data_IF_791627419921
#
_entry.id   IF_791627419921
#
_cell.length_a   1.000
_cell.length_b   1.000
_cell.length_c   1.000
_cell.angle_alpha   90.00
_cell.angle_beta   90.00
_cell.angle_gamma   90.00
#
_symmetry.space_group_name_H-M   'P 1'
#
loop_
_entity.id
_entity.type
_entity.pdbx_description
1 polymer ?
#
# COMPACT_ATOMS: atom_id res chain seq x y z
N UNK A 1 19.57 42.66 -0.37
CA UNK A 1 19.14 42.13 -0.25
C UNK A 1 19.10 41.91 -0.14
N UNK A 2 18.98 41.58 -0.13
CA UNK A 2 19.20 41.05 0.23
C UNK A 2 18.95 39.68 0.95
N UNK A 3 18.81 39.63 1.02
CA UNK A 3 19.14 39.01 1.41
C UNK A 3 19.08 37.43 1.56
N UNK A 4 19.18 37.88 1.90
CA UNK A 4 18.80 36.96 2.10
C UNK A 4 18.96 35.85 2.73
N UNK A 5 18.81 35.41 3.08
CA UNK A 5 19.04 35.01 3.96
C UNK A 5 18.99 33.94 4.31
N UNK A 6 19.13 33.65 4.19
CA UNK A 6 18.65 32.32 4.34
C UNK A 6 19.42 31.13 5.16
N UNK A 7 19.62 31.21 5.18
CA UNK A 7 20.10 30.55 6.11
C UNK A 7 20.09 29.79 6.55
N UNK A 8 20.38 28.85 7.58
CA UNK A 8 20.15 28.42 8.01
C UNK A 8 18.79 27.46 8.32
N UNK A 9 18.27 27.62 7.28
CA UNK A 9 17.38 27.03 7.12
C UNK A 9 17.30 25.25 6.36
N UNK A 10 16.78 25.22 7.08
CA UNK A 10 16.15 24.13 6.36
C UNK A 10 15.54 24.31 5.36
N UNK A 11 16.13 25.13 4.12
CA UNK A 11 15.33 25.04 2.98
C UNK A 11 15.26 23.71 2.41
N UNK A 12 14.29 23.15 2.43
CA UNK A 12 14.25 21.72 1.48
C UNK A 12 13.52 22.13 -0.19
N UNK A 13 13.97 21.10 -1.06
CA UNK A 13 13.74 21.26 -2.12
C UNK A 13 12.10 20.85 -2.46
N UNK A 14 10.93 20.69 -2.41
CA UNK A 14 9.67 20.23 -2.79
C UNK A 14 9.97 19.65 -3.99
N UNK A 15 10.12 18.06 -4.01
CA UNK A 15 9.63 17.60 -5.28
C UNK A 15 8.27 16.64 -5.36
N UNK A 16 7.96 16.28 -6.40
CA UNK A 16 6.89 15.36 -6.17
C UNK A 16 7.16 13.86 -6.90
N UNK A 17 6.79 12.91 -5.88
CA UNK A 17 6.98 11.88 -6.39
C UNK A 17 7.01 11.09 -7.52
N UNK A 18 7.87 10.54 -8.57
CA UNK A 18 8.61 10.22 -9.55
C UNK A 18 7.16 8.86 -9.89
N UNK A 19 6.50 8.46 -9.15
CA UNK A 19 5.77 7.08 -9.88
C UNK A 19 4.40 7.24 -9.03
N UNK A 20 3.38 6.51 -9.75
CA UNK A 20 2.04 6.64 -8.61
C UNK A 20 1.89 5.07 -7.91
N UNK A 21 1.46 4.91 -6.99
CA UNK A 21 1.48 4.08 -6.03
C UNK A 21 1.13 2.43 -6.61
N UNK A 22 2.10 1.89 -6.41
CA UNK A 22 2.28 0.53 -6.99
C UNK A 22 2.38 -0.74 -6.12
N UNK A 23 1.09 -1.57 -6.29
CA UNK A 23 0.95 -2.80 -5.23
C UNK A 23 1.79 -4.00 -5.43
N UNK A 24 1.86 -4.69 -4.50
CA UNK A 24 3.19 -6.22 -5.39
C UNK A 24 2.47 -7.10 -3.80
N UNK A 25 2.30 -8.17 -4.65
CA UNK A 25 1.48 -9.12 -3.28
C UNK A 25 2.59 -10.22 -3.31
N UNK A 26 2.97 -10.57 -2.01
CA UNK A 26 3.85 -11.74 -1.32
C UNK A 26 2.71 -12.73 -0.85
N UNK A 27 2.88 -13.99 -1.04
CA UNK A 27 3.22 -14.81 -2.55
C UNK A 27 2.56 -14.56 -3.63
N UNK A 28 3.05 -14.52 -4.37
CA UNK A 28 2.05 -13.86 -6.01
C UNK A 28 1.15 -15.25 -5.83
N UNK A 29 0.20 -15.04 -6.90
CA UNK A 29 -1.03 -15.71 -6.99
C UNK A 29 -1.93 -15.89 -5.89
N UNK A 30 -2.86 -16.98 -6.45
CA UNK A 30 -4.11 -16.87 -5.10
C UNK A 30 -3.07 -17.62 -3.65
N UNK A 31 -3.90 -17.25 -2.57
CA UNK A 31 -3.82 -17.78 -1.40
C UNK A 31 -4.53 -18.42 -0.90
N UNK A 32 -3.63 -19.84 -0.19
CA UNK A 32 -4.60 -20.72 0.51
C UNK A 32 -5.28 -20.28 1.85
N UNK A 33 -6.76 -20.29 1.80
CA UNK A 33 -7.01 -19.81 3.06
C UNK A 33 -6.03 -20.31 4.73
N UNK A 34 -5.72 -19.22 5.09
CA UNK A 34 -5.11 -19.71 6.56
C UNK A 34 -3.63 -19.14 6.30
N UNK A 35 -3.11 -19.10 5.56
CA UNK A 35 -1.89 -18.62 5.02
C UNK A 35 -1.71 -16.69 5.13
N UNK A 36 -0.61 -16.28 5.06
CA UNK A 36 -0.88 -15.40 5.63
C UNK A 36 -0.53 -14.63 3.92
N UNK A 37 -0.79 -13.51 3.26
CA UNK A 37 -0.12 -12.48 2.50
C UNK A 37 0.23 -11.09 2.91
N UNK A 38 1.45 -10.91 1.78
CA UNK A 38 1.85 -9.19 2.25
C UNK A 38 1.75 -8.19 0.95
N UNK A 39 0.90 -7.13 1.37
CA UNK A 39 0.69 -6.58 0.26
C UNK A 39 1.44 -5.30 0.35
N UNK A 40 2.58 -5.17 -0.42
CA UNK A 40 3.81 -3.68 -0.20
C UNK A 40 3.11 -2.77 -1.12
N UNK A 41 2.96 -1.35 -0.82
CA UNK A 41 2.81 -0.28 -1.73
C UNK A 41 3.83 0.72 -1.98
N UNK A 42 4.52 1.07 -2.84
CA UNK A 42 5.95 1.68 -3.01
C UNK A 42 5.11 3.21 -4.17
N UNK A 43 5.67 4.00 -2.99
CA UNK A 43 5.56 5.43 -4.30
C UNK A 43 6.89 5.83 -4.08
N UNK A 44 7.72 5.75 -5.54
CA UNK A 44 9.18 6.22 -5.34
C UNK A 44 8.96 7.77 -5.73
N UNK A 45 10.46 7.91 -5.02
CA UNK A 45 10.81 9.50 -5.09
C UNK A 45 10.05 10.83 -4.24
N UNK A 46 10.01 11.69 -4.59
CA UNK A 46 9.38 12.47 -3.96
C UNK A 46 10.19 13.44 -2.89
N UNK A 47 9.95 14.33 -2.26
CA UNK A 47 10.69 15.43 -1.43
C UNK A 47 9.73 16.42 -0.89
N UNK A 48 9.17 16.04 0.35
CA UNK A 48 9.46 14.77 1.18
C UNK A 48 8.57 13.46 0.34
N UNK A 49 8.75 12.35 1.18
CA UNK A 49 8.38 11.37 0.32
C UNK A 49 6.61 11.42 0.62
N UNK A 50 6.09 10.23 -0.02
CA UNK A 50 4.92 10.47 -0.17
C UNK A 50 4.39 10.02 1.06
N UNK A 51 3.02 9.96 1.53
CA UNK A 51 2.58 9.13 3.01
C UNK A 51 1.10 8.26 2.45
N UNK A 52 1.54 7.32 2.55
CA UNK A 52 0.49 5.89 2.01
C UNK A 52 -0.39 5.44 3.28
N UNK A 53 -1.33 5.57 2.76
CA UNK A 53 -2.08 4.47 4.05
C UNK A 53 -3.09 2.97 3.33
N UNK A 54 -3.72 2.53 3.85
CA UNK A 54 -4.09 0.73 3.43
C UNK A 54 -5.74 1.28 4.09
N UNK A 55 -6.68 0.64 3.02
CA UNK A 55 -7.68 0.44 3.78
C UNK A 55 -8.23 -1.00 2.95
N UNK A 56 -8.88 -1.99 3.17
CA UNK A 56 -9.16 -2.78 2.34
C UNK A 56 -10.88 -3.10 3.11
N UNK A 57 -11.81 -3.48 1.75
CA UNK A 57 -13.02 -3.48 2.14
C UNK A 57 -13.49 -4.57 2.99
N UNK A 58 -14.43 -4.33 4.04
CA UNK A 58 -14.68 -5.22 4.99
C UNK A 58 -13.79 -5.83 5.74
N UNK A 59 -12.07 -5.18 5.96
CA UNK A 59 -11.10 -5.47 6.46
C UNK A 59 -11.29 -5.04 7.67
N UNK A 60 -11.22 -6.24 8.99
CA UNK A 60 -11.08 -5.42 10.15
C UNK A 60 -9.55 -5.67 10.82
N UNK A 61 -8.57 -6.12 10.20
CA UNK A 61 -7.45 -6.07 10.73
C UNK A 61 -6.52 -5.55 9.65
N UNK A 62 -5.95 -4.55 9.74
CA UNK A 62 -4.97 -3.84 9.06
C UNK A 62 -3.89 -3.56 9.98
N UNK A 63 -2.87 -4.17 9.67
CA UNK A 63 -1.50 -4.19 10.35
C UNK A 63 -0.05 -3.75 9.44
N UNK A 64 -0.25 -2.12 8.90
CA UNK A 64 0.81 -1.63 8.05
C UNK A 64 1.86 -2.05 9.17
N UNK A 65 2.71 -2.01 8.28
CA UNK A 65 4.33 -2.07 8.30
C UNK A 65 5.04 -1.92 8.03
N UNK A 66 6.10 -0.70 8.00
CA UNK A 66 6.86 -0.23 7.32
C UNK A 66 7.53 0.78 7.81
N UNK A 67 8.96 1.66 7.46
CA UNK A 67 9.50 2.38 8.09
C UNK A 67 9.67 3.62 6.93
N UNK A 68 9.84 4.96 7.19
CA UNK A 68 10.07 6.01 6.43
C UNK A 68 10.91 5.32 6.26
N UNK A 69 11.40 5.90 4.54
CA UNK A 69 12.26 5.73 4.08
C UNK A 69 12.68 7.26 3.82
N UNK A 70 13.58 7.74 3.12
CA UNK A 70 13.98 9.36 2.60
C UNK A 70 14.00 9.17 1.75
N UNK A 71 13.72 7.94 0.67
CA UNK A 71 14.03 8.46 -0.86
C UNK A 71 13.12 7.35 -1.77
N UNK A 72 12.24 6.38 -1.03
CA UNK A 72 10.68 6.43 -1.46
C UNK A 72 9.78 5.91 -0.14
N UNK A 73 8.54 6.00 -0.23
CA UNK A 73 7.50 5.64 0.38
C UNK A 73 6.90 4.19 -0.18
N UNK A 74 6.91 3.28 0.87
CA UNK A 74 7.08 2.15 0.99
C UNK A 74 5.66 1.61 2.33
N UNK A 75 5.13 0.94 2.06
CA UNK A 75 3.88 0.63 3.33
C UNK A 75 3.77 -0.82 2.97
N UNK A 76 3.61 -1.72 4.13
CA UNK A 76 3.45 -2.58 3.68
C UNK A 76 1.67 -3.18 4.52
N UNK A 77 1.22 -4.05 4.39
CA UNK A 77 0.30 -4.29 5.12
C UNK A 77 0.07 -5.96 5.03
N UNK A 78 0.04 -6.87 6.02
CA UNK A 78 0.24 -8.29 6.32
C UNK A 78 -1.66 -8.63 6.46
N UNK A 79 -2.09 -9.64 6.07
CA UNK A 79 -3.26 -10.10 6.22
C UNK A 79 -2.97 -11.97 6.64
N UNK A 80 -3.81 -12.40 7.27
CA UNK A 80 -4.15 -13.86 7.65
C UNK A 80 -5.16 -13.95 7.19
N UNK A 81 -5.18 -14.68 5.63
CA UNK A 81 -6.62 -15.09 4.55
C UNK A 81 -7.75 -15.80 5.56
N UNK A 82 -8.79 -15.64 5.80
CA UNK A 82 -9.91 -16.70 5.11
C UNK A 82 -10.97 -16.64 3.97
N UNK A 83 -11.60 -17.47 4.41
CA UNK A 83 -12.98 -17.63 2.95
C UNK A 83 -13.22 -16.54 2.29
N UNK A 84 -13.38 -15.88 3.61
CA UNK A 84 -14.12 -14.07 3.63
C UNK A 84 -13.32 -13.15 2.72
N UNK A 85 -12.11 -13.21 2.92
CA UNK A 85 -11.45 -12.51 2.07
C UNK A 85 -11.15 -12.80 0.34
N UNK A 86 -11.89 -13.71 0.20
CA UNK A 86 -12.07 -13.78 -1.14
C UNK A 86 -12.50 -12.75 -2.08
N UNK A 87 -11.83 -11.93 -3.19
CA UNK A 87 -12.40 -11.12 -4.13
C UNK A 87 -12.12 -9.56 -3.12
N UNK A 88 -11.53 -9.58 -1.90
CA UNK A 88 -11.81 -8.55 -1.18
C UNK A 88 -10.84 -7.24 -1.71
N UNK A 89 -10.90 -6.47 -2.05
CA UNK A 89 -10.66 -5.30 -2.78
C UNK A 89 -9.58 -4.20 -1.29
N UNK A 90 -7.99 -4.13 -1.84
CA UNK A 90 -7.33 -3.44 -0.68
C UNK A 90 -6.93 -2.20 -1.71
N UNK A 91 -7.15 -1.11 -1.15
CA UNK A 91 -6.71 0.37 -1.76
C UNK A 91 -5.76 0.62 -0.75
N UNK A 92 -4.49 1.23 -2.13
CA UNK A 92 -3.08 1.99 -1.31
C UNK A 92 -3.81 3.50 -1.57
N UNK A 93 -3.59 4.63 -0.58
CA UNK A 93 -3.84 5.75 -1.34
C UNK A 93 -2.25 6.54 -0.70
N UNK A 94 -2.00 6.99 -1.94
CA UNK A 94 -0.89 7.74 -1.53
C UNK A 94 -1.28 9.40 -1.56
N UNK A 95 -0.69 10.11 -0.80
CA UNK A 95 -0.89 11.68 -0.45
C UNK A 95 0.30 12.09 -0.09
N UNK A 96 0.28 13.47 -0.85
CA UNK A 96 2.25 14.25 -0.78
C UNK A 96 1.12 15.37 -1.42
N UNK A 97 2.02 16.96 -0.65
CA UNK A 97 1.77 17.95 -0.50
C UNK A 97 1.34 18.73 -1.71
N UNK A 98 2.07 18.30 -3.14
CA UNK A 98 2.67 19.22 -4.21
C UNK A 98 1.45 18.34 -5.05
N UNK A 99 0.84 17.22 -4.37
CA UNK A 99 -0.29 16.73 -5.43
C UNK A 99 -1.63 17.19 -5.22
N UNK A 100 -2.11 17.49 -6.36
CA UNK A 100 -3.50 18.45 -5.98
C UNK A 100 -4.37 17.11 -5.80
N UNK A 101 -4.55 16.17 -5.96
CA UNK A 101 -5.47 15.10 -5.47
C UNK A 101 -4.87 14.09 -5.04
N UNK A 102 -5.14 13.18 -3.87
CA UNK A 102 -4.37 11.43 -3.89
C UNK A 102 -4.71 10.60 -5.02
N UNK A 103 -3.85 9.95 -4.58
CA UNK A 103 -3.53 8.76 -5.99
C UNK A 103 -3.81 7.60 -5.17
N UNK A 104 -4.65 6.74 -5.68
CA UNK A 104 -5.10 5.24 -5.40
C UNK A 104 -4.50 4.23 -6.16
N UNK A 105 -4.48 3.14 -6.08
CA UNK A 105 -4.30 1.54 -5.98
C UNK A 105 -5.19 1.01 -5.58
N UNK A 106 -5.57 -0.25 -6.48
CA UNK A 106 -6.33 -1.35 -5.72
C UNK A 106 -5.79 -2.30 -6.33
N UNK A 107 -5.82 -3.53 -5.64
CA UNK A 107 -5.51 -4.62 -5.67
C UNK A 107 -6.56 -6.07 -5.17
N UNK A 108 -6.48 -6.82 -5.76
CA UNK A 108 -8.44 -7.86 -5.50
C UNK A 108 -7.14 -8.96 -5.09
N UNK A 109 -7.51 -9.54 -3.71
CA UNK A 109 -7.43 -11.06 -3.21
C UNK A 109 -7.73 -12.15 -4.13
N UNK A 110 -6.86 -12.89 -4.16
CA UNK A 110 -7.66 -14.14 -4.29
C UNK A 110 -7.45 -15.31 -3.32
N UNK A 111 -8.41 -15.93 -2.66
CA UNK A 111 -8.52 -16.68 -1.58
C UNK A 111 -9.03 -18.54 -2.05
N UNK A 112 -7.95 -19.19 -2.41
CA UNK A 112 -8.41 -20.78 -2.22
C UNK A 112 -8.77 -21.25 -0.89
N UNK A 113 -9.71 -22.41 -1.28
CA UNK A 113 -10.58 -23.06 0.00
C UNK A 113 -9.13 -23.76 0.65
N UNK A 114 -9.11 -24.07 2.03
CA UNK A 114 -8.02 -25.13 2.43
C UNK A 114 -8.18 -26.26 2.05
N UNK A 115 -9.68 -26.49 2.11
CA UNK A 115 -9.55 -28.23 1.73
C UNK A 115 -9.96 -28.47 0.15
N UNK A 116 -10.18 -27.53 -0.59
CA UNK A 116 -10.51 -28.01 -2.00
C UNK A 116 -9.28 -27.15 -2.65
N UNK A 117 -8.07 -27.97 -2.82
CA UNK A 117 -7.18 -27.11 -3.46
C UNK A 117 -7.72 -26.35 -5.05
N UNK A 118 -7.48 -25.34 -5.11
CA UNK A 118 -7.80 -24.83 -6.73
C UNK A 118 -8.84 -24.25 -7.05
N UNK A 119 -9.28 -24.31 -5.67
CA UNK A 119 -10.66 -23.66 -6.08
C UNK A 119 -11.17 -22.32 -4.98
N UNK A 120 -11.63 -21.32 -6.10
CA UNK A 120 -12.02 -20.01 -5.34
C UNK A 120 -12.70 -20.21 -3.82
N UNK A 121 -12.31 -19.56 -2.55
CA UNK A 121 -13.54 -19.73 -1.84
C UNK A 121 -14.58 -18.99 -2.13
N UNK A 122 -15.94 -19.12 -2.39
CA UNK A 122 -16.90 -18.19 -2.19
C UNK A 122 -17.57 -17.93 -1.22
N UNK A 123 -18.05 -17.55 -1.09
CA UNK A 123 -19.48 -17.10 0.04
C UNK A 123 -20.52 -17.94 0.09
N UNK A 124 -20.79 -18.34 -0.97
CA UNK A 124 -21.91 -19.00 -1.48
C UNK A 124 -21.73 -20.59 -0.75
N UNK A 125 -22.73 -20.82 0.18
CA UNK A 125 -22.30 -22.79 0.71
C UNK A 125 -23.17 -23.14 0.22
#
# INVERSE_FOLDING_TARGET
>A
MPSQVYFNINCTVLDQPTTLPTIAQTPVGPIIEGNKVTLTCTIQGGNPVATITWSCDGATQINPTGSPSTVDAIFSLELVTSKNNNGQICTCTGRHLLWTNDKTQQHNITVYCKYRYNIVCNMVS
#
